data_IF_247381946150
#
_entry.id   IF_247381946150
#
_cell.length_a   1.000
_cell.length_b   1.000
_cell.length_c   1.000
_cell.angle_alpha   90.00
_cell.angle_beta   90.00
_cell.angle_gamma   90.00
#
_symmetry.space_group_name_H-M   'P 1'
#
loop_
_entity.id
_entity.type
_entity.pdbx_description
1 polymer ?
#
# COMPACT_ATOMS: atom_id res chain seq x y z
N UNK A 1 3.16 15.00 23.58
CA UNK A 1 2.64 16.10 23.35
C UNK A 1 1.32 16.26 22.48
N UNK A 2 0.10 15.97 23.34
CA UNK A 2 -1.22 15.48 23.00
C UNK A 2 -1.70 17.36 21.78
N UNK A 3 -1.75 16.52 20.65
CA UNK A 3 -2.06 17.43 19.27
C UNK A 3 -3.24 17.66 19.38
N UNK A 4 -4.22 18.92 20.01
CA UNK A 4 -5.53 19.18 19.88
C UNK A 4 -5.56 19.09 18.54
N UNK A 5 -6.99 18.40 17.60
CA UNK A 5 -7.57 18.76 16.74
C UNK A 5 -8.86 19.85 16.64
N UNK A 6 -9.04 20.61 15.84
CA UNK A 6 -9.93 21.29 15.75
C UNK A 6 -11.45 20.57 16.03
N UNK A 7 -12.22 20.83 16.24
CA UNK A 7 -13.46 19.91 16.15
C UNK A 7 -14.36 20.15 14.98
N UNK A 8 -13.98 21.02 13.49
CA UNK A 8 -14.46 21.36 12.86
C UNK A 8 -13.80 20.51 12.13
N UNK A 9 -11.76 19.80 12.05
CA UNK A 9 -11.36 18.95 11.44
C UNK A 9 -11.77 17.53 11.43
N UNK A 10 -12.24 17.21 13.00
CA UNK A 10 -12.50 15.79 13.26
C UNK A 10 -14.40 15.71 12.84
N UNK A 11 -14.80 16.85 13.08
CA UNK A 11 -16.54 16.65 12.36
C UNK A 11 -16.47 16.77 11.27
N UNK A 12 -16.04 17.28 10.21
CA UNK A 12 -15.71 17.07 8.63
C UNK A 12 -15.27 15.45 8.21
N UNK A 13 -13.96 14.91 8.75
CA UNK A 13 -13.69 13.86 8.55
C UNK A 13 -14.93 12.57 9.29
N UNK A 14 -15.62 12.63 10.10
CA UNK A 14 -16.47 11.75 10.85
C UNK A 14 -17.95 11.91 9.95
N UNK A 15 -18.05 13.46 9.35
CA UNK A 15 -19.17 13.43 8.15
C UNK A 15 -18.44 13.20 6.97
N UNK A 16 -17.48 12.82 6.56
CA UNK A 16 -17.28 11.80 5.51
C UNK A 16 -17.26 10.33 5.69
N UNK A 17 -17.06 9.93 6.59
CA UNK A 17 -17.23 8.57 6.77
C UNK A 17 -18.76 8.31 6.89
N UNK A 18 -19.56 8.79 7.56
CA UNK A 18 -20.98 8.76 7.84
C UNK A 18 -21.51 8.78 6.44
N UNK A 19 -20.92 9.85 5.78
CA UNK A 19 -21.63 9.93 4.38
C UNK A 19 -21.67 8.77 2.98
N UNK A 20 -20.66 8.59 3.04
CA UNK A 20 -20.33 7.59 2.32
C UNK A 20 -20.78 5.39 3.15
N UNK A 21 -21.04 5.59 4.34
CA UNK A 21 -21.61 4.40 5.02
C UNK A 21 -23.34 4.46 5.22
N UNK A 22 -23.63 5.72 5.04
CA UNK A 22 -25.24 5.95 4.53
C UNK A 22 -25.82 5.77 3.01
N UNK A 23 -24.63 5.73 2.07
CA UNK A 23 -25.11 5.59 0.84
C UNK A 23 -24.40 4.13 0.48
N UNK A 24 -24.34 3.59 1.37
CA UNK A 24 -23.65 2.08 1.25
C UNK A 24 -22.61 1.86 0.10
N UNK A 25 -21.62 2.83 0.23
CA UNK A 25 -20.30 2.65 -0.26
C UNK A 25 -19.42 2.25 0.02
N UNK A 26 -18.43 0.68 -0.04
CA UNK A 26 -17.67 0.23 0.59
C UNK A 26 -16.14 1.14 -0.01
N UNK A 27 -16.01 1.11 1.97
CA UNK A 27 -14.44 2.04 1.75
C UNK A 27 -13.96 1.17 3.19
N UNK A 28 -12.77 1.56 3.13
CA UNK A 28 -11.54 1.35 4.35
C UNK A 28 -10.81 2.37 4.99
N UNK A 29 -11.04 2.81 6.51
CA UNK A 29 -10.16 3.69 6.77
C UNK A 29 -8.79 3.24 6.97
N UNK A 30 -8.06 4.05 6.11
CA UNK A 30 -6.86 3.96 6.11
C UNK A 30 -5.46 4.63 7.22
N UNK A 31 -4.67 5.09 6.30
CA UNK A 31 -3.61 5.66 6.27
C UNK A 31 -3.36 6.11 8.12
N UNK A 32 -2.98 7.10 8.98
CA UNK A 32 -2.68 7.26 10.22
C UNK A 32 -3.64 6.54 11.15
N UNK A 33 -4.90 6.35 10.95
CA UNK A 33 -6.02 5.71 11.52
C UNK A 33 -5.83 4.51 11.81
N UNK A 34 -5.55 3.72 10.70
CA UNK A 34 -5.63 2.49 10.74
C UNK A 34 -4.14 1.74 11.43
N UNK A 35 -3.26 2.79 10.90
CA UNK A 35 -1.83 2.40 11.33
C UNK A 35 -1.91 2.76 13.17
N UNK A 36 -2.69 3.70 13.58
CA UNK A 36 -2.94 3.86 14.98
C UNK A 36 -3.82 2.74 15.82
N UNK A 37 -4.89 2.31 14.93
CA UNK A 37 -5.62 0.59 15.03
C UNK A 37 -4.79 -0.39 15.71
N UNK A 38 -3.69 -0.18 14.87
CA UNK A 38 -3.04 -1.25 14.92
C UNK A 38 -1.65 -1.57 16.37
N UNK A 39 -1.10 -0.65 16.30
CA UNK A 39 0.16 0.11 16.89
C UNK A 39 0.00 0.83 18.28
N UNK A 40 -1.46 1.49 18.57
CA UNK A 40 -1.68 2.11 19.63
C UNK A 40 -0.85 3.76 19.36
N UNK A 41 -0.24 3.66 18.33
CA UNK A 41 0.84 4.93 18.29
C UNK A 41 -0.19 6.06 17.08
N UNK A 42 -0.47 6.98 17.77
CA UNK A 42 -1.27 8.11 17.00
C UNK A 42 0.08 9.08 16.14
N UNK A 43 -0.09 9.58 15.01
CA UNK A 43 0.75 10.32 14.70
C UNK A 43 -0.45 11.27 13.88
N UNK A 44 -0.04 12.51 14.09
CA UNK A 44 -0.68 13.70 13.06
C UNK A 44 -0.48 13.38 11.28
N UNK A 45 -1.81 13.58 10.98
CA UNK A 45 -1.28 13.43 9.96
C UNK A 45 -2.42 15.01 9.17
N UNK A 46 -2.33 14.69 7.91
CA UNK A 46 -3.02 16.11 7.38
C UNK A 46 -4.55 15.53 6.38
N UNK A 47 -5.08 14.40 6.52
CA UNK A 47 -5.60 13.91 5.39
C UNK A 47 -6.48 12.32 6.24
N UNK A 48 -7.73 12.44 5.54
CA UNK A 48 -8.30 11.24 6.21
C UNK A 48 -8.12 10.44 4.68
N UNK A 49 -7.45 9.04 4.63
CA UNK A 49 -7.60 8.64 3.78
C UNK A 49 -8.37 7.23 3.65
N UNK A 50 -9.49 7.15 2.64
CA UNK A 50 -10.45 6.42 2.22
C UNK A 50 -9.80 5.26 1.69
N UNK A 51 -10.20 4.11 1.34
CA UNK A 51 -9.63 2.94 0.72
C UNK A 51 -10.74 2.39 -0.32
N UNK A 52 -10.73 2.41 -1.19
CA UNK A 52 -11.98 2.15 -1.96
C UNK A 52 -11.88 1.18 -3.50
N UNK A 53 -12.52 0.28 -4.23
CA UNK A 53 -12.47 0.17 -5.54
C UNK A 53 -12.48 0.95 -6.08
N UNK A 54 -12.10 1.34 -7.01
CA UNK A 54 -11.69 2.15 -8.61
C UNK A 54 -13.23 2.39 -8.88
N UNK A 55 -13.48 1.37 -9.13
CA UNK A 55 -15.33 1.27 -9.27
C UNK A 55 -16.17 1.95 -8.48
N UNK A 56 -15.99 2.03 -7.16
CA UNK A 56 -16.47 3.14 -6.02
C UNK A 56 -16.24 4.29 -6.39
N UNK A 57 -14.71 4.90 -6.86
CA UNK A 57 -14.38 6.45 -6.62
C UNK A 57 -15.78 7.55 -7.41
N UNK A 58 -15.99 7.23 -8.53
CA UNK A 58 -16.53 8.41 -9.37
C UNK A 58 -17.64 8.54 -8.26
N UNK A 59 -18.23 7.45 -7.85
CA UNK A 59 -19.46 7.83 -6.52
C UNK A 59 -18.95 8.21 -5.58
N UNK A 60 -18.10 8.01 -5.06
CA UNK A 60 -17.72 8.40 -3.87
C UNK A 60 -17.48 10.22 -3.84
N UNK A 61 -16.73 10.83 -4.83
CA UNK A 61 -16.88 11.48 -5.29
C UNK A 61 -18.14 12.74 -5.21
N UNK A 62 -18.73 12.10 -6.57
CA UNK A 62 -20.15 12.67 -6.42
C UNK A 62 -20.75 13.03 -5.38
N UNK A 63 -20.99 11.71 -4.27
CA UNK A 63 -21.55 11.91 -3.31
C UNK A 63 -20.93 13.34 -2.43
N UNK A 64 -20.15 13.39 -2.17
CA UNK A 64 -19.07 14.12 -1.79
C UNK A 64 -19.56 15.83 -2.27
N UNK A 65 -19.80 15.78 -3.26
CA UNK A 65 -19.53 16.98 -4.38
C UNK A 65 -21.20 17.70 -3.88
N UNK A 66 -22.30 16.89 -3.89
CA UNK A 66 -23.71 16.79 -3.86
C UNK A 66 -23.70 17.35 -2.23
N UNK A 67 -22.90 17.38 -1.81
CA UNK A 67 -22.98 17.91 0.18
C UNK A 67 -21.77 18.86 0.51
N UNK A 68 -22.06 19.77 -0.67
CA UNK A 68 -20.75 21.02 -1.10
C UNK A 68 -19.31 20.73 -0.49
N UNK A 69 -18.83 19.76 -0.51
CA UNK A 69 -17.36 19.22 -0.51
C UNK A 69 -16.81 19.87 -1.59
N UNK A 70 -15.72 20.01 -1.59
CA UNK A 70 -15.08 20.82 -3.49
C UNK A 70 -14.22 19.39 -3.26
N UNK A 71 -14.23 18.85 -4.52
CA UNK A 71 -14.17 17.94 -5.44
C UNK A 71 -13.07 17.83 -6.20
N UNK A 72 -11.85 16.68 -6.34
CA UNK A 72 -10.65 16.79 -7.44
C UNK A 72 -10.58 15.42 -8.12
N UNK A 73 -10.85 15.11 -8.97
CA UNK A 73 -11.20 13.80 -9.68
C UNK A 73 -9.93 13.59 -10.27
N UNK A 74 -9.19 12.05 -10.56
CA UNK A 74 -8.24 11.47 -11.44
C UNK A 74 -6.82 11.86 -10.68
N UNK A 75 -7.02 12.15 -9.20
CA UNK A 75 -5.63 13.07 -9.51
C UNK A 75 -4.55 11.92 -9.14
N UNK A 76 -3.56 12.17 -10.05
CA UNK A 76 -2.14 11.26 -10.26
C UNK A 76 -2.75 9.77 -10.61
N UNK A 77 -4.22 10.06 -11.22
CA UNK A 77 -4.37 8.47 -11.89
C UNK A 77 -4.61 7.46 -10.34
N UNK A 78 -4.46 7.59 -9.00
CA UNK A 78 -4.47 6.78 -8.13
C UNK A 78 -5.79 7.00 -7.04
N UNK A 79 -6.32 8.26 -7.28
CA UNK A 79 -7.02 8.50 -6.03
C UNK A 79 -8.09 9.96 -6.79
N UNK A 80 -9.23 10.19 -5.77
CA UNK A 80 -9.48 11.20 -5.54
C UNK A 80 -9.47 12.69 -4.34
N UNK A 81 -9.58 13.69 -4.25
CA UNK A 81 -9.94 14.13 -3.40
C UNK A 81 -11.19 15.23 -2.89
N UNK A 82 -10.80 15.33 -1.58
CA UNK A 82 -12.27 15.46 -1.53
C UNK A 82 -12.05 16.68 -0.01
N UNK A 83 -12.66 18.17 -0.43
CA UNK A 83 -12.19 19.25 1.06
C UNK A 83 -13.38 19.94 1.64
N UNK A 84 -13.38 19.71 2.71
CA UNK A 84 -14.33 20.63 3.85
C UNK A 84 -13.77 21.72 4.47
N UNK A 85 -13.51 22.72 3.34
CA UNK A 85 -12.66 23.84 3.84
C UNK A 85 -11.32 23.62 4.06
N UNK A 86 -10.16 23.54 4.54
CA UNK A 86 -9.11 23.32 4.55
C UNK A 86 -8.68 21.79 4.80
N UNK A 87 -9.53 21.05 5.15
CA UNK A 87 -9.39 19.36 5.47
C UNK A 87 -9.64 18.60 4.33
N UNK A 88 -8.39 17.36 4.08
CA UNK A 88 -8.89 16.84 3.38
C UNK A 88 -8.75 15.49 3.78
N UNK A 89 -9.59 14.59 2.14
CA UNK A 89 -10.20 13.41 2.70
C UNK A 89 -9.55 13.03 1.18
N UNK A 90 -8.81 11.87 1.17
CA UNK A 90 -8.06 11.30 -0.04
C UNK A 90 -8.59 9.77 0.34
N UNK A 91 -9.88 9.76 -1.45
CA UNK A 91 -10.57 8.79 -1.91
C UNK A 91 -9.33 7.50 -3.10
N UNK A 92 -8.79 6.77 -2.17
CA UNK A 92 -7.86 6.18 -2.81
C UNK A 92 -8.27 4.85 -3.07
N UNK A 93 -8.04 4.47 -4.32
CA UNK A 93 -7.99 2.96 -5.15
C UNK A 93 -6.91 2.39 -5.52
N UNK A 94 -5.39 3.18 -5.40
CA UNK A 94 -4.57 2.02 -5.57
C UNK A 94 -2.98 3.08 -5.56
N UNK A 95 -1.98 2.60 -5.08
CA UNK A 95 -0.93 3.82 -4.74
C UNK A 95 -0.21 4.23 -5.80
N UNK A 96 0.25 5.34 -5.21
CA UNK A 96 1.03 6.58 -6.45
C UNK A 96 2.28 5.80 -7.70
N UNK A 97 2.50 4.69 -7.23
CA UNK A 97 3.43 3.85 -8.01
C UNK A 97 2.92 3.31 -8.97
N UNK A 98 1.69 2.85 -8.52
CA UNK A 98 0.51 1.97 -9.41
C UNK A 98 0.52 0.51 -9.29
N UNK A 99 1.64 -0.23 -8.08
CA UNK A 99 1.76 -1.63 -7.96
C UNK A 99 0.52 -2.18 -6.86
N UNK A 100 0.34 -1.12 -6.04
CA UNK A 100 -0.89 -1.55 -4.94
C UNK A 100 -2.40 -1.39 -4.91
N UNK A 101 -2.84 -1.66 -6.10
CA UNK A 101 -4.21 -1.54 -6.26
C UNK A 101 -5.45 -2.17 -5.28
N UNK A 102 -6.60 -1.43 -4.56
CA UNK A 102 -7.36 -1.54 -3.95
C UNK A 102 -8.28 -2.75 -4.61
N UNK A 103 -8.19 -4.07 -4.44
CA UNK A 103 -9.14 -5.42 -4.76
C UNK A 103 -9.67 -5.51 -3.56
N UNK A 104 -10.59 -6.93 -4.12
CA UNK A 104 -11.74 -7.57 -2.92
C UNK A 104 -10.86 -7.93 -1.64
N UNK A 105 -9.50 -8.63 -1.79
CA UNK A 105 -8.59 -8.83 -0.70
C UNK A 105 -8.96 -7.91 0.54
N UNK A 106 -8.41 -6.98 0.14
CA UNK A 106 -8.57 -5.49 0.74
C UNK A 106 -9.76 -5.65 1.91
N UNK A 107 -10.75 -5.91 1.16
CA UNK A 107 -12.46 -6.01 1.81
C UNK A 107 -12.72 -7.17 2.24
N UNK A 108 -12.41 -8.10 1.54
CA UNK A 108 -12.43 -9.75 2.09
C UNK A 108 -11.87 -9.79 3.91
N UNK A 109 -10.60 -9.33 3.70
CA UNK A 109 -9.83 -9.66 5.00
C UNK A 109 -9.55 -8.40 6.01
N UNK A 110 -10.37 -7.22 5.81
CA UNK A 110 -10.41 -6.37 6.45
C UNK A 110 -11.29 -6.04 8.12
N UNK A 111 -10.65 -5.62 8.83
CA UNK A 111 -11.01 -5.80 10.71
C UNK A 111 -12.19 -4.76 10.81
N UNK A 112 -12.71 -5.32 12.01
CA UNK A 112 -13.62 -4.50 12.36
C UNK A 112 -12.79 -3.17 13.47
N UNK A 113 -13.34 -1.67 13.47
CA UNK A 113 -12.82 -0.70 13.87
C UNK A 113 -14.05 0.13 14.72
N UNK A 114 -13.17 0.89 15.37
CA UNK A 114 -13.94 2.38 15.65
C UNK A 114 -12.81 3.24 15.08
N UNK A 115 -13.10 4.53 14.17
CA UNK A 115 -12.27 5.40 14.32
C UNK A 115 -13.29 6.77 14.17
N UNK A 116 -12.81 7.81 14.92
CA UNK A 116 -13.13 9.10 15.47
C UNK A 116 -14.77 8.87 15.21
N UNK A 117 -15.27 7.80 16.07
CA UNK A 117 -16.36 7.63 16.86
C UNK A 117 -17.27 6.59 16.27
N UNK A 118 -17.25 6.77 14.75
CA UNK A 118 -17.87 5.99 13.53
C UNK A 118 -17.68 3.92 13.58
N UNK A 119 -18.18 3.50 13.76
CA UNK A 119 -18.29 1.80 13.75
C UNK A 119 -17.75 1.71 11.67
N UNK A 120 -16.64 1.49 11.49
CA UNK A 120 -15.86 1.21 10.17
C UNK A 120 -15.25 -0.47 10.29
N UNK A 121 -14.74 -0.04 9.12
CA UNK A 121 -13.48 -1.21 8.94
C UNK A 121 -12.43 -0.73 8.40
N UNK A 122 -11.20 -0.85 8.88
CA UNK A 122 -9.97 -0.62 8.36
C UNK A 122 -9.07 -2.03 7.43
N UNK A 123 -8.24 -1.43 7.00
CA UNK A 123 -7.47 -2.37 5.90
C UNK A 123 -6.62 -3.42 6.75
N UNK A 124 -6.70 -4.40 6.06
CA UNK A 124 -5.41 -5.51 6.72
C UNK A 124 -4.13 -5.27 7.08
N UNK A 125 -3.62 -5.79 7.99
CA UNK A 125 -2.21 -4.99 8.42
C UNK A 125 -1.10 -5.74 7.53
N UNK A 126 -1.63 -6.95 6.24
CA UNK A 126 -0.66 -7.22 5.53
C UNK A 126 -0.97 -6.05 4.21
N UNK A 127 -1.61 -5.47 4.17
CA UNK A 127 -2.46 -4.96 2.83
C UNK A 127 -1.60 -3.44 3.12
N UNK A 128 -1.26 -2.65 4.48
CA UNK A 128 -0.96 -1.72 5.32
C UNK A 128 0.47 -1.92 4.93
N UNK A 129 0.76 -3.19 4.97
CA UNK A 129 2.79 -3.38 5.08
C UNK A 129 2.75 -3.36 3.44
N UNK A 130 1.89 -4.21 2.81
CA UNK A 130 2.90 -4.27 1.16
C UNK A 130 2.46 -3.13 0.68
N UNK A 131 1.43 -1.99 0.60
CA UNK A 131 1.23 -0.85 -0.01
C UNK A 131 2.61 0.49 0.42
N UNK A 132 2.83 0.13 1.79
CA UNK A 132 3.99 0.76 2.25
C UNK A 132 5.21 0.66 1.91
N UNK A 133 5.69 -0.86 1.13
CA UNK A 133 7.16 -1.58 1.82
C UNK A 133 7.61 -0.94 0.11
N UNK A 134 6.75 0.06 -0.86
CA UNK A 134 7.62 0.61 -2.24
C UNK A 134 7.58 1.92 -1.80
N UNK A 135 7.69 2.28 -0.53
CA UNK A 135 7.54 4.26 -0.24
C UNK A 135 8.92 4.34 0.49
N UNK A 136 9.90 4.54 -1.14
CA UNK A 136 11.26 5.22 -1.02
C UNK A 136 11.66 6.61 -1.38
N UNK A 137 10.88 7.65 -1.30
CA UNK A 137 11.01 8.32 -1.82
C UNK A 137 12.06 9.46 -1.34
N UNK A 138 12.08 10.38 -1.83
CA UNK A 138 13.21 11.81 -1.46
C UNK A 138 13.26 11.83 0.09
N UNK A 139 11.94 12.41 0.13
CA UNK A 139 11.20 12.94 0.94
C UNK A 139 10.06 12.22 2.23
N UNK A 140 10.02 10.63 1.63
CA UNK A 140 8.81 9.96 2.46
C UNK A 140 9.70 8.48 2.21
N UNK A 141 9.64 7.86 3.67
CA UNK A 141 10.10 6.16 3.90
C UNK A 141 9.50 5.77 5.18
N UNK A 142 8.49 4.94 4.71
CA UNK A 142 7.37 4.26 5.51
C UNK A 142 8.08 2.56 6.24
N UNK A 143 9.84 3.17 6.11
CA UNK A 143 10.09 1.31 6.72
C UNK A 143 9.82 1.53 8.43
N UNK A 144 9.85 2.23 9.01
CA UNK A 144 9.89 2.55 10.38
C UNK A 144 8.38 1.91 10.76
N UNK A 145 7.74 2.57 10.28
CA UNK A 145 6.39 2.37 10.48
C UNK A 145 6.17 0.83 9.93
N UNK A 146 6.36 0.02 8.98
CA UNK A 146 6.83 -1.51 8.97
C UNK A 146 7.22 -2.61 9.57
N UNK A 147 8.00 -1.87 10.40
CA UNK A 147 9.31 -2.70 12.03
C UNK A 147 8.00 -2.77 12.61
N UNK A 148 7.75 -1.37 13.30
CA UNK A 148 6.76 -0.95 14.15
C UNK A 148 5.19 -1.68 13.82
N UNK A 149 4.75 -2.11 12.52
CA UNK A 149 3.34 -2.77 12.65
C UNK A 149 3.93 -4.46 12.62
N UNK A 150 4.81 -4.82 12.01
CA UNK A 150 5.45 -6.21 12.59
C UNK A 150 5.99 -6.74 13.62
N UNK A 151 6.48 -5.38 14.49
CA UNK A 151 6.71 -5.68 16.26
C UNK A 151 5.07 -5.81 16.85
N UNK A 152 4.24 -5.10 16.41
CA UNK A 152 2.65 -5.30 16.61
C UNK A 152 1.49 -6.38 16.56
N UNK A 153 1.56 -6.62 15.69
CA UNK A 153 0.60 -7.20 14.81
C UNK A 153 1.59 -8.51 13.74
N UNK A 154 2.73 -8.28 13.84
CA UNK A 154 2.99 -9.60 12.85
C UNK A 154 2.80 -10.94 12.70
N UNK A 155 2.81 -11.40 14.86
CA UNK A 155 2.41 -12.28 14.75
C UNK A 155 0.85 -12.62 14.50
N UNK A 156 0.01 -11.79 14.04
CA UNK A 156 -1.45 -12.28 13.32
C UNK A 156 -1.48 -12.21 12.06
N UNK A 157 -0.21 -12.10 11.20
CA UNK A 157 0.26 -11.99 9.67
C UNK A 157 0.16 -13.06 9.10
N UNK A 158 -1.34 -13.13 7.84
CA UNK A 158 -1.07 -14.26 6.86
C UNK A 158 -0.30 -14.11 6.22
N UNK A 159 1.06 -15.05 6.65
CA UNK A 159 2.63 -14.80 6.06
C UNK A 159 2.89 -15.40 4.51
N UNK A 160 1.38 -16.41 4.11
CA UNK A 160 1.52 -16.99 3.09
C UNK A 160 1.09 -15.83 2.06
N UNK A 161 0.31 -14.93 2.33
CA UNK A 161 -0.56 -14.28 1.48
C UNK A 161 -0.11 -13.24 1.13
N UNK A 162 0.96 -12.62 2.08
CA UNK A 162 1.48 -11.15 2.66
C UNK A 162 2.68 -11.79 1.07
N UNK A 163 3.58 -13.19 1.33
CA UNK A 163 4.37 -13.29 0.09
C UNK A 163 3.87 -13.30 -1.36
N UNK A 164 2.72 -14.08 -1.15
CA UNK A 164 1.71 -13.86 -2.20
C UNK A 164 1.68 -12.51 -3.06
N UNK A 165 1.58 -11.27 -1.99
CA UNK A 165 0.93 -10.00 -2.65
C UNK A 165 2.63 -9.52 -2.94
N UNK A 166 3.81 -9.94 -2.44
CA UNK A 166 5.21 -9.24 -3.23
C UNK A 166 5.42 -10.33 -4.47
N UNK A 167 4.91 -11.54 -4.46
CA UNK A 167 5.52 -12.64 -5.47
C UNK A 167 6.76 -12.15 -6.54
N UNK A 168 7.13 -11.31 -7.58
CA UNK A 168 8.41 -11.14 -8.02
C UNK A 168 9.10 -9.66 -7.50
N UNK A 169 8.25 -9.03 -6.28
CA UNK A 169 8.98 -7.98 -5.35
C UNK A 169 9.58 -8.81 -4.23
N UNK A 170 9.72 -10.18 -3.81
CA UNK A 170 10.71 -10.40 -2.73
C UNK A 170 11.69 -9.90 -2.36
N UNK A 171 12.70 -9.12 -2.75
CA UNK A 171 13.46 -8.52 -2.51
C UNK A 171 13.13 -7.36 -1.65
N UNK A 172 12.15 -6.65 -2.07
CA UNK A 172 11.43 -5.84 -1.15
C UNK A 172 11.18 -6.37 0.29
N UNK A 173 10.24 -7.17 -0.39
CA UNK A 173 9.72 -7.99 1.37
C UNK A 173 10.77 -8.18 2.14
N UNK A 174 11.92 -9.15 1.86
CA UNK A 174 13.11 -9.55 2.51
C UNK A 174 13.51 -8.23 3.10
N UNK A 175 13.93 -7.14 1.99
CA UNK A 175 14.65 -5.70 2.58
C UNK A 175 14.28 -5.41 4.00
N UNK A 176 12.55 -5.15 4.19
CA UNK A 176 11.96 -5.33 5.30
C UNK A 176 12.37 -5.77 6.56
N UNK A 177 11.96 -6.94 5.87
CA UNK A 177 12.60 -7.86 7.40
C UNK A 177 13.36 -7.86 7.58
N UNK A 178 14.73 -8.02 6.89
CA UNK A 178 16.51 -7.55 7.54
C UNK A 178 15.98 -6.25 8.54
N UNK A 179 15.27 -5.08 7.93
CA UNK A 179 15.53 -4.17 8.63
C UNK A 179 14.66 -4.55 10.16
N UNK A 180 13.64 -5.21 9.92
CA UNK A 180 12.76 -5.37 11.05
C UNK A 180 13.90 -6.58 12.06
N UNK A 181 14.36 -7.44 11.66
CA UNK A 181 15.59 -7.96 12.39
C UNK A 181 16.71 -7.58 13.40
N UNK A 182 16.99 -6.07 12.72
CA UNK A 182 17.91 -5.09 12.99
C UNK A 182 17.87 -4.53 13.71
N UNK A 183 15.92 -3.99 13.98
CA UNK A 183 15.25 -2.89 14.77
C UNK A 183 15.33 -3.85 16.36
N UNK A 184 14.62 -4.96 15.85
CA UNK A 184 14.21 -5.88 16.68
C UNK A 184 14.78 -6.92 16.94
N UNK A 185 16.13 -7.40 17.56
CA UNK A 185 16.87 -8.68 17.81
C UNK A 185 16.28 -9.15 18.44
N UNK A 186 15.76 -8.77 19.62
CA UNK A 186 15.14 -9.68 20.36
C UNK A 186 13.49 -10.80 19.93
N UNK A 187 13.08 -9.93 18.73
CA UNK A 187 11.33 -9.95 18.19
C UNK A 187 11.42 -10.82 16.82
N UNK A 188 13.10 -11.30 16.50
CA UNK A 188 13.23 -12.16 15.12
C UNK A 188 12.22 -12.80 14.88
N UNK A 189 11.82 -13.85 15.80
CA UNK A 189 10.67 -14.82 16.09
C UNK A 189 9.32 -14.63 15.54
N UNK A 190 8.70 -13.46 15.43
CA UNK A 190 7.86 -12.60 15.14
C UNK A 190 7.68 -13.01 13.35
N UNK A 191 8.43 -12.94 12.64
CA UNK A 191 8.74 -13.33 11.04
C UNK A 191 9.21 -14.91 11.36
N UNK A 192 8.32 -15.80 10.25
CA UNK A 192 7.95 -17.21 10.49
C UNK A 192 9.55 -17.52 9.79
N UNK A 193 10.12 -19.01 10.24
CA UNK A 193 11.43 -19.23 10.20
C UNK A 193 11.41 -19.62 8.90
N UNK A 194 10.56 -20.53 8.03
CA UNK A 194 10.34 -20.41 6.88
C UNK A 194 10.51 -19.62 5.66
N UNK A 195 9.61 -18.80 6.08
CA UNK A 195 9.75 -17.30 5.21
C UNK A 195 11.06 -17.01 4.91
N UNK A 196 11.61 -16.48 6.08
CA UNK A 196 13.58 -16.28 6.38
C UNK A 196 13.77 -16.98 5.54
N UNK A 197 14.16 -18.53 5.26
CA UNK A 197 14.91 -19.56 4.46
C UNK A 197 14.11 -19.01 3.18
N UNK A 198 13.33 -19.03 2.81
CA UNK A 198 12.54 -19.36 1.60
C UNK A 198 13.63 -18.06 0.53
N UNK A 199 13.04 -16.74 1.43
CA UNK A 199 13.33 -15.65 1.22
C UNK A 199 15.09 -15.77 1.17
N UNK A 200 15.89 -15.99 1.56
CA UNK A 200 17.53 -16.22 1.79
C UNK A 200 17.26 -16.94 0.79
N UNK A 201 16.99 -17.80 0.61
CA UNK A 201 17.33 -19.76 -0.66
C UNK A 201 17.60 -18.74 -2.40
N UNK A 202 16.19 -17.74 -2.14
CA UNK A 202 15.78 -17.09 -3.76
C UNK A 202 17.30 -15.87 -3.68
N UNK A 203 17.35 -14.88 -2.23
CA UNK A 203 18.43 -14.18 -2.63
C UNK A 203 20.36 -14.95 -2.66
N UNK A 204 20.34 -16.08 -2.74
CA UNK A 204 21.56 -17.01 -3.02
C UNK A 204 21.20 -17.40 -4.40
N UNK A 205 20.14 -17.66 -4.75
CA UNK A 205 19.77 -18.25 -6.17
C UNK A 205 20.02 -17.01 -7.16
N UNK A 206 19.80 -15.79 -7.04
CA UNK A 206 20.09 -14.83 -7.55
C UNK A 206 21.55 -14.34 -7.61
N UNK A 207 22.28 -14.38 -6.79
CA UNK A 207 23.53 -14.24 -6.43
C UNK A 207 24.07 -15.04 -7.77
N UNK A 208 24.09 -16.52 -7.92
CA UNK A 208 24.57 -17.80 -8.20
C UNK A 208 24.06 -17.38 -9.81
N UNK A 209 22.62 -16.99 -10.59
CA UNK A 209 22.42 -16.50 -11.54
C UNK A 209 22.84 -15.48 -12.04
N UNK A 210 23.18 -14.78 -11.37
CA UNK A 210 23.96 -13.46 -11.86
C UNK A 210 23.36 -12.10 -12.67
N UNK A 211 23.86 -11.24 -13.36
CA UNK A 211 23.35 -9.88 -14.13
C UNK A 211 22.12 -10.30 -14.98
N UNK A 212 20.53 -9.67 -14.74
CA UNK A 212 19.56 -10.03 -16.21
C UNK A 212 20.54 -9.44 -16.97
N UNK A 213 19.84 -10.12 -18.30
CA UNK A 213 20.70 -9.55 -19.73
C UNK A 213 20.22 -8.14 -20.51
N UNK A 214 19.04 -8.05 -20.05
CA UNK A 214 18.37 -6.45 -20.02
C UNK A 214 19.01 -5.48 -19.18
N UNK A 215 19.37 -4.65 -19.64
CA UNK A 215 19.90 -3.44 -19.21
C UNK A 215 18.47 -2.59 -18.50
N UNK A 216 17.75 -3.08 -18.05
CA UNK A 216 16.74 -2.50 -16.67
C UNK A 216 16.97 -2.03 -15.02
N UNK A 217 16.45 -1.06 -15.52
CA UNK A 217 16.12 -0.25 -13.70
C UNK A 217 14.67 -0.42 -12.93
N UNK A 218 14.45 -1.03 -12.20
CA UNK A 218 13.23 -1.37 -11.43
C UNK A 218 12.90 0.07 -10.42
N UNK A 219 13.87 0.86 -10.30
CA UNK A 219 14.05 1.52 -9.06
C UNK A 219 12.95 2.68 -9.47
N UNK A 220 12.42 2.67 -10.27
CA UNK A 220 11.17 3.37 -10.61
C UNK A 220 9.80 3.02 -10.04
N UNK A 221 9.60 1.73 -9.30
CA UNK A 221 8.93 1.02 -8.93
C UNK A 221 8.94 1.62 -7.23
N UNK A 222 10.01 1.87 -6.68
CA UNK A 222 10.40 2.49 -5.41
C UNK A 222 10.58 4.10 -5.16
N UNK A 223 10.69 4.95 -6.13
CA UNK A 223 10.86 6.30 -5.97
C UNK A 223 10.91 6.38 -7.61
N UNK A 224 9.65 7.07 -7.97
CA UNK A 224 9.57 7.97 -9.68
C UNK A 224 10.70 8.73 -9.54
N UNK A 225 11.09 9.54 -8.34
CA UNK A 225 11.89 10.84 -9.02
C UNK A 225 13.22 10.34 -8.76
N UNK A 226 13.63 9.89 -7.68
CA UNK A 226 14.76 9.56 -7.34
C UNK A 226 15.69 8.24 -8.41
N UNK A 227 15.00 7.37 -9.41
CA UNK A 227 15.65 6.83 -10.45
C UNK A 227 15.25 7.25 -11.95
N UNK A 228 15.01 8.95 -11.99
CA UNK A 228 14.56 9.34 -13.01
C UNK A 228 15.65 9.42 -13.78
N UNK A 229 17.18 9.17 -13.25
CA UNK A 229 18.22 9.79 -13.86
C UNK A 229 18.83 8.40 -14.84
N UNK A 230 18.30 6.98 -13.83
CA UNK A 230 18.67 6.20 -14.52
C UNK A 230 18.11 5.59 -16.11
N UNK A 231 16.88 6.27 -16.53
CA UNK A 231 16.02 6.12 -17.63
C UNK A 231 16.57 7.03 -18.52
N UNK A 232 16.44 8.23 -17.92
CA UNK A 232 16.55 9.52 -19.02
C UNK A 232 18.02 9.70 -19.86
N UNK A 233 18.93 9.26 -18.28
CA UNK A 233 20.15 9.72 -19.10
C UNK A 233 21.17 8.56 -18.69
N UNK A 234 20.88 7.58 -18.32
CA UNK A 234 21.61 6.70 -18.32
C UNK A 234 21.85 5.28 -18.93
N UNK A 235 20.65 5.12 -19.68
CA UNK A 235 20.16 4.13 -20.88
C UNK A 235 19.44 2.88 -20.02
N UNK A 236 19.05 2.83 -18.86
CA UNK A 236 18.35 1.85 -18.91
C UNK A 236 16.76 2.07 -18.85
N UNK A 237 15.97 0.63 -19.46
CA UNK A 237 15.35 0.43 -19.61
C UNK A 237 14.38 0.54 -18.12
N UNK A 238 13.15 1.21 -18.47
CA UNK A 238 12.09 1.74 -17.46
C UNK A 238 11.57 0.36 -16.58
N UNK A 239 11.75 -0.30 -15.90
CA UNK A 239 11.15 -1.20 -14.85
C UNK A 239 9.74 -0.86 -14.85
N UNK A 240 9.21 0.26 -14.53
CA UNK A 240 8.18 0.42 -14.03
C UNK A 240 6.60 0.14 -15.48
N UNK A 241 7.46 0.60 -16.65
CA UNK A 241 6.50 0.15 -17.54
C UNK A 241 6.87 -1.37 -18.21
N UNK A 242 8.18 -1.70 -17.91
CA UNK A 242 8.57 -3.28 -17.97
C UNK A 242 7.14 -4.53 -17.11
N UNK A 243 6.92 -3.64 -15.84
CA UNK A 243 6.18 -4.09 -14.76
C UNK A 243 4.89 -4.12 -15.38
N UNK A 244 4.16 -3.11 -15.72
CA UNK A 244 2.99 -3.49 -16.57
C UNK A 244 2.42 -4.18 -17.47
N UNK A 245 3.95 -4.36 -18.26
CA UNK A 245 3.47 -5.20 -19.60
C UNK A 245 3.68 -6.55 -18.95
N UNK A 246 4.02 -7.14 -18.32
CA UNK A 246 4.38 -8.41 -17.82
C UNK A 246 2.71 -8.62 -16.63
N UNK A 247 2.35 -7.65 -16.05
CA UNK A 247 1.18 -8.09 -15.64
C UNK A 247 0.29 -7.70 -16.20
N UNK A 248 0.28 -7.40 -17.34
CA UNK A 248 -0.86 -7.22 -18.90
C UNK A 248 -0.74 -8.55 -19.29
N UNK A 249 0.40 -9.61 -19.74
CA UNK A 249 1.10 -10.57 -20.34
C UNK A 249 0.42 -11.66 -19.52
N UNK A 250 0.47 -11.70 -17.94
CA UNK A 250 -0.27 -12.67 -17.22
C UNK A 250 -1.69 -12.71 -17.21
N UNK A 251 -2.60 -11.84 -17.17
CA UNK A 251 -3.55 -11.60 -16.97
C UNK A 251 -4.19 -12.06 -18.64
N UNK A 252 -3.80 -11.71 -19.69
CA UNK A 252 -3.97 -12.54 -21.35
C UNK A 252 -3.70 -13.95 -20.71
N UNK A 253 -2.65 -14.42 -20.31
CA UNK A 253 -2.44 -15.72 -20.58
C UNK A 253 -3.84 -16.25 -19.50
N UNK A 254 -4.09 -15.91 -18.40
CA UNK A 254 -5.07 -16.08 -17.40
C UNK A 254 -7.02 -16.35 -18.31
N UNK A 255 -6.84 -14.98 -19.32
CA UNK A 255 -8.21 -14.89 -19.86
C UNK A 255 -7.82 -16.12 -20.90
N UNK A 256 -6.87 -16.62 -21.43
CA UNK A 256 -6.64 -17.60 -22.53
C UNK A 256 -6.97 -18.92 -22.20
N UNK A 257 -6.47 -19.23 -21.04
CA UNK A 257 -6.65 -20.60 -19.83
C UNK A 257 -5.16 -21.32 -20.33
N UNK A 258 -4.29 -20.55 -20.62
CA UNK A 258 -2.46 -20.87 -20.41
C UNK A 258 -2.31 -20.53 -19.34
N UNK A 259 -1.37 -21.88 -18.22
CA UNK A 259 -1.10 -22.09 -17.15
C UNK A 259 0.10 -20.91 -17.02
N UNK A 260 -0.46 -19.90 -15.28
CA UNK A 260 0.30 -19.24 -15.66
C UNK A 260 1.78 -19.46 -15.47
N UNK A 261 2.87 -18.93 -16.05
CA UNK A 261 4.36 -19.26 -15.61
C UNK A 261 4.43 -19.25 -14.23
N UNK A 262 5.33 -20.31 -13.63
CA UNK A 262 5.24 -20.24 -12.09
C UNK A 262 6.23 -19.31 -11.61
N UNK A 263 7.12 -18.60 -12.58
CA UNK A 263 8.05 -17.80 -12.32
C UNK A 263 7.99 -17.05 -13.46
N UNK A 264 8.46 -16.21 -13.56
CA UNK A 264 8.70 -14.25 -14.05
C UNK A 264 10.62 -14.56 -14.46
N UNK A 265 11.31 -14.60 -15.69
CA UNK A 265 12.39 -14.92 -16.28
C UNK A 265 13.33 -13.80 -14.80
N UNK A 266 13.85 -14.94 -13.56
CA UNK A 266 15.19 -14.59 -13.25
C UNK A 266 16.13 -13.69 -13.24
#
# INVERSE_FOLDING_TARGET
>A
MEVRRSVAELGARTYAIQLLTDAGIPFLVGGAYAFAHYTGLYRDTKDLDLFLHRKDGDRAVELLARHEWRTESEVHGWLHKAFWEDFLVDLIYGSGNGFTAVDDAWFEHAVPAQVLGCPCRVPPAEEIFWSKAFVLERERYDGHELTHLLLKVGPTFDWQRLLRRFDRYWEVLLSHLLFFRFAYPSDRATVPEWLMRELLSRANGSVDAGNWQERICRGRILSKVSYQVDVDEWGFQDGHSWDKEERQREADSVASGEAPGLHGPH
#
